data_IF_533205787174
#
_entry.id   IF_533205787174
#
_cell.length_a   1.000
_cell.length_b   1.000
_cell.length_c   1.000
_cell.angle_alpha   90.00
_cell.angle_beta   90.00
_cell.angle_gamma   90.00
#
_symmetry.space_group_name_H-M   'P 1'
#
loop_
_entity.id
_entity.type
_entity.pdbx_description
1 polymer ?
#
# COMPACT_ATOMS: atom_id res chain seq x y z
N UNK A 1 -10.48 -3.02 0.04
CA UNK A 1 -10.91 -3.09 -1.40
C UNK A 1 -9.68 -4.39 -2.20
N UNK A 2 -9.61 -4.98 -2.64
CA UNK A 2 -8.92 -6.21 -3.34
C UNK A 2 -8.02 -5.00 -4.71
N UNK A 3 -6.44 -5.59 -4.47
CA UNK A 3 -5.76 -4.58 -5.13
C UNK A 3 -5.63 -5.38 -6.48
N UNK A 4 -6.17 -6.16 -6.83
CA UNK A 4 -6.40 -6.71 -8.26
C UNK A 4 -7.70 -6.17 -8.77
N UNK A 5 -7.88 -5.75 -8.09
CA UNK A 5 -9.62 -4.80 -8.26
C UNK A 5 -9.01 -3.57 -8.75
N UNK A 6 -8.08 -2.60 -9.03
CA UNK A 6 -7.71 -1.11 -8.94
C UNK A 6 -7.63 -1.27 -10.69
N UNK A 7 -7.99 -0.62 -11.39
CA UNK A 7 -7.63 -0.56 -12.48
C UNK A 7 -7.62 1.17 -13.21
N UNK A 8 -7.87 2.12 -12.22
CA UNK A 8 -8.14 3.41 -13.07
C UNK A 8 -7.16 4.17 -11.58
N UNK A 9 -6.99 5.25 -12.01
CA UNK A 9 -6.64 6.65 -10.74
C UNK A 9 -7.86 6.71 -9.77
N UNK A 10 -9.18 6.55 -10.23
CA UNK A 10 -10.01 6.81 -9.31
C UNK A 10 -10.64 5.53 -8.47
N UNK A 11 -10.18 4.41 -8.76
CA UNK A 11 -9.54 2.72 -8.05
C UNK A 11 -9.04 3.48 -6.98
N UNK A 12 -7.43 3.82 -7.45
CA UNK A 12 -6.50 4.05 -6.31
C UNK A 12 -6.94 5.06 -5.25
N UNK A 13 -7.21 6.88 -5.86
CA UNK A 13 -7.94 7.26 -4.67
C UNK A 13 -9.05 6.43 -3.58
N UNK A 14 -9.60 5.79 -4.28
CA UNK A 14 -10.54 5.09 -2.80
C UNK A 14 -9.72 4.22 -2.50
N UNK A 15 -9.02 3.24 -2.97
CA UNK A 15 -8.22 2.68 -2.07
C UNK A 15 -7.48 3.39 -1.04
N UNK A 16 -6.65 4.36 -1.17
CA UNK A 16 -6.33 5.01 -0.29
C UNK A 16 -7.14 5.75 0.91
N UNK A 17 -8.10 6.39 0.51
CA UNK A 17 -9.49 6.38 1.37
C UNK A 17 -9.49 5.88 2.13
N UNK A 18 -9.99 4.46 1.58
CA UNK A 18 -10.01 2.83 2.58
C UNK A 18 -8.62 2.64 3.40
N UNK A 19 -7.68 3.16 2.66
CA UNK A 19 -6.71 2.68 3.74
C UNK A 19 -6.39 3.81 5.26
N UNK A 20 -7.01 5.43 4.65
CA UNK A 20 -6.71 5.94 5.61
C UNK A 20 -7.99 5.90 6.87
N UNK A 21 -8.94 5.46 6.26
CA UNK A 21 -10.16 4.66 7.44
C UNK A 21 -9.56 3.48 8.15
N UNK A 22 -9.11 2.72 7.58
CA UNK A 22 -8.13 1.48 8.29
C UNK A 22 -6.88 1.76 9.41
N UNK A 23 -6.47 3.02 9.23
CA UNK A 23 -5.65 3.16 9.89
C UNK A 23 -5.71 3.87 10.87
N UNK A 24 -6.69 4.47 10.80
CA UNK A 24 -7.60 5.23 11.70
C UNK A 24 -8.13 4.59 12.90
N UNK A 25 -9.55 3.71 12.32
CA UNK A 25 -10.06 2.51 13.03
C UNK A 25 -9.09 1.45 13.61
N UNK A 26 -8.18 1.33 12.98
CA UNK A 26 -7.29 -0.36 13.16
C UNK A 26 -5.94 0.10 14.04
N UNK A 27 -5.74 1.40 13.76
CA UNK A 27 -4.50 1.96 14.44
C UNK A 27 -3.40 0.78 14.92
N UNK A 28 -3.91 -0.07 16.21
CA UNK A 28 -3.64 -0.93 16.92
C UNK A 28 -3.12 -2.36 16.60
N UNK A 29 -3.87 -3.00 15.22
CA UNK A 29 -3.29 -4.05 14.28
C UNK A 29 -2.43 -3.29 13.54
N UNK A 30 -1.72 -1.95 13.37
CA UNK A 30 -0.52 -1.19 12.20
C UNK A 30 0.73 -1.93 12.68
N UNK A 31 1.52 -2.94 12.40
CA UNK A 31 3.46 -2.37 12.76
C UNK A 31 3.68 -1.28 12.80
N UNK A 32 3.87 -0.40 11.85
CA UNK A 32 4.10 0.53 11.74
C UNK A 32 2.88 1.75 12.60
N UNK A 33 2.99 2.16 13.49
CA UNK A 33 2.33 3.31 14.16
C UNK A 33 2.87 4.88 13.57
N UNK A 34 4.06 4.98 13.46
CA UNK A 34 4.31 6.10 13.04
C UNK A 34 4.47 6.33 11.35
N UNK A 35 4.57 7.50 11.15
CA UNK A 35 4.48 7.64 9.18
C UNK A 35 6.41 7.64 9.35
N UNK A 36 7.11 7.70 9.95
CA UNK A 36 8.34 7.18 9.63
C UNK A 36 8.61 5.60 8.77
N UNK A 37 8.01 4.62 9.80
CA UNK A 37 8.44 3.46 9.99
C UNK A 37 7.43 3.01 8.83
N UNK A 38 6.07 3.35 8.59
CA UNK A 38 5.39 3.27 7.62
C UNK A 38 6.35 3.77 6.37
N UNK A 39 6.74 4.69 6.27
CA UNK A 39 7.44 5.47 4.80
C UNK A 39 9.05 4.38 4.48
N UNK A 40 9.86 4.11 5.73
CA UNK A 40 10.68 3.35 5.29
C UNK A 40 10.48 1.59 5.30
N UNK A 41 9.42 1.51 5.58
CA UNK A 41 8.96 -0.12 4.82
C UNK A 41 8.41 0.01 3.55
N UNK A 42 7.68 1.37 3.54
CA UNK A 42 7.52 1.78 1.63
C UNK A 42 8.52 1.39 0.87
N UNK A 43 9.44 2.12 1.05
CA UNK A 43 10.98 2.08 -0.01
C UNK A 43 11.35 0.79 0.52
N UNK A 44 11.47 -0.03 1.62
CA UNK A 44 12.63 -1.08 1.35
C UNK A 44 11.77 -2.53 0.48
N UNK A 45 10.18 -1.90 0.12
CA UNK A 45 9.54 -2.95 -0.66
C UNK A 45 9.74 -2.02 -1.93
N UNK A 46 9.97 -1.35 -1.97
CA UNK A 46 9.69 -0.29 -3.20
C UNK A 46 11.32 -0.86 -3.99
N UNK A 47 12.47 -1.13 -3.32
CA UNK A 47 13.94 -1.26 -3.40
C UNK A 47 13.85 -2.81 -3.86
N UNK A 48 12.74 -3.45 -3.18
CA UNK A 48 12.53 -4.94 -3.36
C UNK A 48 11.55 -5.73 -4.21
N UNK A 49 10.82 -4.64 -4.68
CA UNK A 49 9.73 -4.97 -5.72
C UNK A 49 10.39 -4.64 -7.72
N UNK A 50 10.23 -6.27 -7.73
CA UNK A 50 10.81 -6.63 -9.27
C UNK A 50 10.27 -5.81 -10.10
N UNK A 51 10.48 -4.72 -10.87
CA UNK A 51 9.94 -4.13 -12.15
C UNK A 51 8.98 -5.13 -12.65
N UNK A 52 9.19 -6.08 -13.19
CA UNK A 52 8.69 -7.32 -13.91
C UNK A 52 7.11 -7.87 -13.33
N UNK A 53 7.33 -7.71 -12.10
CA UNK A 53 6.21 -8.51 -11.00
C UNK A 53 4.82 -7.75 -11.43
N UNK A 54 4.77 -6.69 -11.98
CA UNK A 54 3.73 -6.23 -12.00
C UNK A 54 3.40 -6.63 -13.59
N UNK A 55 1.73 -7.15 -13.57
CA UNK A 55 0.91 -7.13 -14.79
C UNK A 55 1.06 -6.45 -15.95
N UNK A 56 1.95 -5.33 -16.19
CA UNK A 56 1.81 -4.08 -16.63
C UNK A 56 0.99 -3.00 -15.79
N UNK A 57 0.40 -2.78 -14.59
CA UNK A 57 -0.73 -2.54 -13.77
C UNK A 57 -0.22 -1.64 -13.22
N UNK A 58 0.65 -0.53 -13.11
CA UNK A 58 0.89 0.22 -12.50
C UNK A 58 0.15 0.69 -11.24
N UNK A 59 -1.31 0.83 -11.60
CA UNK A 59 -2.01 1.16 -9.95
C UNK A 59 -2.32 -0.21 -9.63
N UNK A 60 -2.72 -1.15 -9.58
CA UNK A 60 -2.14 -2.47 -8.78
C UNK A 60 -0.67 -1.92 -7.91
N UNK A 61 0.41 -1.85 -9.02
CA UNK A 61 1.75 -1.99 -7.87
C UNK A 61 1.44 -0.91 -7.13
N UNK A 62 1.29 0.30 -7.30
CA UNK A 62 0.79 1.25 -6.52
C UNK A 62 0.32 0.89 -4.86
N UNK A 63 -0.85 0.75 -5.36
CA UNK A 63 -1.88 -0.12 -4.03
C UNK A 63 -0.99 -1.33 -3.35
N UNK A 64 -0.41 -1.71 -4.13
CA UNK A 64 0.24 -3.20 -3.23
C UNK A 64 1.61 -2.52 -2.48
N UNK A 65 2.34 -1.28 -3.21
CA UNK A 65 3.26 -0.79 -2.73
C UNK A 65 2.79 0.31 -1.18
N UNK A 66 1.71 0.81 -1.16
CA UNK A 66 0.76 1.14 0.32
C UNK A 66 0.57 0.15 1.08
N UNK A 67 -0.09 -1.15 0.70
CA UNK A 67 -0.88 -1.85 1.74
C UNK A 67 0.41 -2.76 2.33
N UNK A 68 1.68 -3.24 1.65
CA UNK A 68 2.33 -3.97 2.44
C UNK A 68 2.98 -3.39 3.82
N UNK A 69 3.71 -2.18 3.67
CA UNK A 69 3.80 -1.70 4.71
C UNK A 69 3.10 -1.87 6.23
N UNK A 70 1.84 -1.91 6.08
CA UNK A 70 1.10 -2.39 7.04
C UNK A 70 2.03 -3.65 7.61
N UNK A 71 2.63 -4.40 7.37
CA UNK A 71 2.62 -5.47 7.90
C UNK A 71 3.89 -6.20 7.75
N UNK A 72 5.08 -4.84 7.71
CA UNK A 72 6.24 -5.60 7.78
C UNK A 72 6.95 -4.58 8.52
N UNK A 73 8.11 -5.11 9.49
CA UNK A 73 8.96 -4.45 10.16
C UNK A 73 10.61 -4.15 9.57
#
# INVERSE_FOLDING_TARGET
MDTDQVKSKQDVIRFIQELIIDFIENKDTWENIELSDYLESLQAWLEDADDAASDGNKWKLLCSALETPKFYE
#
